data_IF_112181868129
#
_entry.id   IF_112181868129
#
_cell.length_a   1.000
_cell.length_b   1.000
_cell.length_c   1.000
_cell.angle_alpha   90.00
_cell.angle_beta   90.00
_cell.angle_gamma   90.00
#
_symmetry.space_group_name_H-M   'P 1'
#
loop_
_entity.id
_entity.type
_entity.pdbx_description
1 polymer ?
#
# COMPACT_ATOMS: atom_id res chain seq x y z
N UNK A 1 -11.16 -0.59 29.11
CA UNK A 1 -10.17 -0.10 28.49
C UNK A 1 -9.38 0.99 28.94
N UNK A 2 -9.08 1.01 29.95
CA UNK A 2 -8.39 2.05 30.88
C UNK A 2 -7.27 1.86 31.92
N UNK A 3 -7.40 0.90 31.99
CA UNK A 3 -6.08 -0.07 32.83
C UNK A 3 -4.58 -0.09 31.69
N UNK A 4 -3.33 0.98 32.18
CA UNK A 4 -2.32 0.56 31.66
C UNK A 4 -1.99 -0.51 31.11
N UNK A 5 -2.09 -1.70 32.17
CA UNK A 5 -1.53 -3.27 32.12
C UNK A 5 -1.82 -3.56 30.67
N UNK A 6 -3.42 -3.35 30.68
CA UNK A 6 -3.94 -4.20 29.42
C UNK A 6 -3.72 -3.15 28.26
N UNK A 7 -3.45 -2.23 28.13
CA UNK A 7 -2.70 -1.59 27.18
C UNK A 7 -1.69 -2.05 26.94
N UNK A 8 -0.82 -2.29 27.42
CA UNK A 8 0.01 -2.61 27.39
C UNK A 8 0.45 -4.17 26.89
N UNK A 9 -0.28 -4.99 27.86
CA UNK A 9 -0.16 -6.59 27.13
C UNK A 9 -0.89 -6.28 25.59
N UNK A 10 -1.88 -5.80 24.99
CA UNK A 10 -2.37 -5.31 23.34
C UNK A 10 -1.08 -4.86 22.91
N UNK A 11 -0.51 -4.17 23.00
CA UNK A 11 0.57 -3.36 22.29
C UNK A 11 1.63 -4.60 22.12
N UNK A 12 1.76 -5.40 23.63
CA UNK A 12 2.98 -6.38 23.11
C UNK A 12 2.79 -7.33 22.36
N UNK A 13 1.37 -8.18 22.62
CA UNK A 13 1.06 -9.27 21.61
C UNK A 13 1.12 -9.01 20.20
N UNK A 14 0.33 -7.57 20.33
CA UNK A 14 0.42 -7.09 18.68
C UNK A 14 1.58 -7.25 17.95
N UNK A 15 2.79 -6.64 19.03
CA UNK A 15 4.13 -7.22 18.14
C UNK A 15 5.03 -8.38 18.09
N UNK A 16 4.12 -9.34 19.17
CA UNK A 16 4.92 -10.69 18.86
C UNK A 16 4.07 -11.56 17.78
N UNK A 17 3.13 -11.38 17.67
CA UNK A 17 2.11 -11.27 16.05
C UNK A 17 2.68 -11.30 15.19
N UNK A 18 3.32 -10.10 15.14
CA UNK A 18 3.73 -9.19 13.73
C UNK A 18 4.91 -10.16 13.43
N UNK A 19 5.89 -10.01 14.38
CA UNK A 19 7.59 -10.17 14.56
C UNK A 19 7.35 -12.04 14.54
N UNK A 20 6.01 -12.93 14.71
CA UNK A 20 6.27 -14.26 14.48
C UNK A 20 5.52 -14.68 13.04
N UNK A 21 4.62 -13.77 12.56
CA UNK A 21 3.91 -13.65 10.95
C UNK A 21 5.26 -13.28 9.95
N UNK A 22 6.14 -12.17 10.19
CA UNK A 22 7.40 -11.68 9.76
C UNK A 22 8.55 -13.28 9.38
N UNK A 23 8.72 -13.64 10.74
CA UNK A 23 9.77 -14.95 10.62
C UNK A 23 8.96 -16.12 10.13
N UNK A 24 8.10 -16.32 9.93
CA UNK A 24 7.12 -18.31 8.92
C UNK A 24 7.02 -17.19 7.52
N UNK A 25 6.99 -15.79 7.25
CA UNK A 25 6.86 -15.36 5.91
C UNK A 25 8.40 -14.83 5.12
N UNK A 26 9.33 -14.79 6.06
CA UNK A 26 10.34 -14.33 5.47
C UNK A 26 11.15 -14.80 4.92
N UNK A 27 11.19 -16.46 4.41
CA UNK A 27 11.99 -17.16 4.29
C UNK A 27 12.30 -17.74 2.80
N UNK A 28 11.58 -17.06 1.66
CA UNK A 28 11.96 -17.07 0.30
C UNK A 28 12.81 -15.64 -0.21
N UNK A 29 13.95 -16.21 -0.12
CA UNK A 29 15.02 -14.83 -0.91
C UNK A 29 15.69 -14.42 -2.24
N UNK A 30 14.43 -14.96 -3.04
CA UNK A 30 14.60 -15.10 -4.35
C UNK A 30 13.38 -13.30 -4.93
N UNK A 31 14.25 -12.32 -5.53
CA UNK A 31 14.18 -10.96 -6.12
C UNK A 31 12.75 -11.06 -6.82
N UNK A 32 12.58 -12.05 -7.23
CA UNK A 32 11.20 -12.27 -7.95
C UNK A 32 10.35 -12.48 -7.25
N UNK A 33 10.61 -13.39 -5.94
CA UNK A 33 9.35 -13.96 -4.90
C UNK A 33 9.37 -12.15 -4.04
N UNK A 34 10.33 -11.45 -3.88
CA UNK A 34 9.68 -10.58 -2.83
C UNK A 34 9.27 -9.32 -3.90
N UNK A 35 9.41 -8.88 -4.72
CA UNK A 35 9.03 -7.56 -5.72
C UNK A 35 7.72 -7.89 -5.98
N UNK A 36 7.57 -9.15 -6.58
CA UNK A 36 6.07 -9.27 -7.52
C UNK A 36 5.43 -10.46 -7.26
N UNK A 37 5.78 -11.48 -5.52
CA UNK A 37 5.31 -12.28 -5.29
C UNK A 37 4.95 -13.79 -6.62
N UNK A 38 5.81 -13.43 -7.41
CA UNK A 38 6.05 -14.61 -8.68
C UNK A 38 4.70 -14.67 -9.87
N UNK A 39 4.08 -13.15 -9.44
CA UNK A 39 2.57 -12.35 -9.98
C UNK A 39 1.41 -13.33 -9.61
N UNK A 40 1.45 -14.41 -8.68
CA UNK A 40 0.46 -15.77 -8.38
C UNK A 40 -0.06 -15.37 -6.96
N UNK A 41 -0.13 -13.95 -6.30
CA UNK A 41 -0.92 -13.96 -5.53
C UNK A 41 -2.29 -13.95 -5.55
N UNK A 42 -2.88 -14.43 -4.50
CA UNK A 42 -4.06 -14.64 -4.78
C UNK A 42 -4.81 -12.61 -4.26
N UNK A 43 -6.21 -12.59 -5.33
CA UNK A 43 -6.46 -11.26 -5.80
C UNK A 43 -6.77 -10.42 -4.37
N UNK A 44 -7.28 -11.60 -3.50
CA UNK A 44 -8.09 -10.93 -2.19
C UNK A 44 -7.16 -10.22 -1.05
N UNK A 45 -6.01 -11.36 -1.07
CA UNK A 45 -4.27 -11.23 -0.09
C UNK A 45 -4.00 -9.84 -0.86
N UNK A 46 -3.90 -9.64 -2.03
CA UNK A 46 -3.25 -8.22 -2.40
C UNK A 46 -4.25 -7.04 -2.13
N UNK A 47 -5.56 -7.33 -2.59
CA UNK A 47 -6.57 -6.24 -1.68
C UNK A 47 -6.35 -5.43 -0.62
N UNK A 48 -6.05 -6.98 0.81
CA UNK A 48 -5.98 -6.48 2.26
C UNK A 48 -4.93 -5.72 2.12
N UNK A 49 -3.93 -6.39 1.85
CA UNK A 49 -2.34 -5.83 1.63
C UNK A 49 -2.29 -3.79 1.04
N UNK A 50 -3.59 -3.84 0.29
CA UNK A 50 -3.40 -2.50 -0.66
C UNK A 50 -4.13 -1.75 0.22
N UNK A 51 -5.04 -1.82 0.76
CA UNK A 51 -6.32 -1.39 1.85
C UNK A 51 -5.57 -0.85 3.12
N UNK A 52 -4.80 -2.04 3.42
CA UNK A 52 -3.83 -2.26 5.10
C UNK A 52 -2.54 -1.02 4.38
N UNK A 53 -2.03 -0.85 3.61
CA UNK A 53 -1.05 0.27 2.98
C UNK A 53 -1.79 1.52 2.75
N UNK A 54 -2.61 1.80 2.44
CA UNK A 54 -3.17 3.14 1.40
C UNK A 54 -3.75 3.82 3.53
N UNK A 55 -4.00 3.29 4.22
CA UNK A 55 -4.60 4.14 5.38
C UNK A 55 -3.56 3.87 6.60
N UNK A 56 -3.40 5.42 7.03
CA UNK A 56 -2.36 5.53 7.97
C UNK A 56 -3.03 6.02 9.00
N UNK A 57 -2.18 6.26 10.46
CA UNK A 57 -2.63 6.84 11.62
C UNK A 57 -3.24 8.42 11.37
N UNK A 58 -2.39 8.67 10.67
CA UNK A 58 -2.62 10.05 10.10
C UNK A 58 -4.35 10.11 9.68
N UNK A 59 -4.71 9.10 8.86
CA UNK A 59 -6.52 9.39 8.46
C UNK A 59 -7.34 8.95 9.89
N UNK A 60 -6.79 8.09 10.67
CA UNK A 60 -7.42 7.08 11.33
C UNK A 60 -7.81 8.40 12.85
N UNK A 61 -7.09 8.99 12.68
CA UNK A 61 -7.09 10.71 13.68
C UNK A 61 -7.90 11.79 12.95
N UNK A 62 -7.39 12.15 11.78
CA UNK A 62 -7.53 13.66 11.12
C UNK A 62 -9.39 13.47 10.68
N UNK A 63 -9.71 12.56 10.27
CA UNK A 63 -10.70 12.08 9.31
C UNK A 63 -12.08 12.58 10.31
N UNK A 64 -11.86 11.68 11.87
CA UNK A 64 -13.18 11.94 12.37
C UNK A 64 -12.97 13.01 13.48
N UNK A 65 -11.69 13.71 13.26
CA UNK A 65 -11.63 14.95 13.88
C UNK A 65 -12.50 15.71 12.94
N UNK A 66 -12.13 16.02 11.98
CA UNK A 66 -12.42 16.92 10.94
C UNK A 66 -13.77 16.91 10.68
N UNK A 67 -14.58 15.51 11.00
CA UNK A 67 -16.22 15.14 9.83
C UNK A 67 -17.23 16.28 10.85
N UNK A 68 -16.56 16.58 12.19
CA UNK A 68 -17.56 17.48 12.74
C UNK A 68 -18.15 19.02 12.04
N UNK A 69 -17.42 19.63 11.60
CA UNK A 69 -17.23 20.73 10.49
C UNK A 69 -17.36 20.58 9.26
N UNK A 70 -17.16 19.42 8.74
CA UNK A 70 -16.94 19.45 7.00
C UNK A 70 -18.53 18.31 6.77
N UNK A 71 -18.94 17.43 7.83
CA UNK A 71 -19.73 16.68 7.49
C UNK A 71 -19.41 15.45 6.41
N UNK A 72 -20.06 15.21 5.53
CA UNK A 72 -20.22 13.99 4.39
C UNK A 72 -18.94 14.38 3.62
N UNK A 73 -18.25 15.30 3.63
CA UNK A 73 -17.28 15.89 2.51
C UNK A 73 -16.26 15.13 1.86
N UNK A 74 -15.54 14.66 3.22
CA UNK A 74 -14.50 13.62 3.05
C UNK A 74 -14.88 11.94 2.07
N UNK A 75 -16.62 11.73 2.14
CA UNK A 75 -16.99 10.40 1.43
C UNK A 75 -16.63 11.04 0.37
N UNK A 76 -17.16 12.10 -0.75
CA UNK A 76 -16.43 12.42 -1.96
C UNK A 76 -15.25 11.88 -2.80
N UNK A 77 -14.10 12.21 -1.52
CA UNK A 77 -12.76 11.81 -1.59
C UNK A 77 -12.55 10.39 -1.75
N UNK A 78 -13.14 9.22 -1.05
CA UNK A 78 -13.49 8.26 -0.67
C UNK A 78 -13.87 7.28 -2.03
N UNK A 79 -14.90 8.05 -2.94
CA UNK A 79 -15.90 8.04 -3.82
C UNK A 79 -14.83 7.87 -4.84
N UNK A 80 -14.16 9.25 -5.08
CA UNK A 80 -12.62 9.36 -5.75
C UNK A 80 -11.86 8.02 -5.94
N UNK A 81 -11.49 7.61 -4.67
CA UNK A 81 -10.64 6.59 -4.69
C UNK A 81 -10.77 5.33 -5.35
N UNK A 82 -12.34 4.94 -5.39
CA UNK A 82 -13.32 3.87 -6.04
C UNK A 82 -12.73 4.03 -7.71
N UNK A 83 -13.03 5.10 -8.06
CA UNK A 83 -13.23 5.30 -9.39
C UNK A 83 -11.26 5.09 -9.94
N UNK A 84 -10.38 6.01 -9.17
CA UNK A 84 -9.33 5.78 -8.89
C UNK A 84 -8.61 4.51 -9.25
N UNK A 85 -9.28 2.95 -8.40
CA UNK A 85 -8.66 1.75 -8.27
C UNK A 85 -9.42 1.25 -9.75
N UNK A 86 -10.50 1.54 -10.11
CA UNK A 86 -11.06 1.04 -11.86
C UNK A 86 -9.83 1.77 -12.73
N UNK A 87 -9.37 2.51 -12.54
CA UNK A 87 -8.29 3.21 -13.70
C UNK A 87 -7.15 2.42 -13.36
N UNK A 88 -6.74 2.32 -12.22
CA UNK A 88 -5.61 1.35 -12.12
C UNK A 88 -5.77 -0.33 -12.66
N UNK A 89 -6.82 -1.04 -12.12
CA UNK A 89 -7.14 -2.15 -12.50
C UNK A 89 -7.08 -2.29 -13.66
N UNK A 90 -8.05 -1.02 -14.89
CA UNK A 90 -8.29 -1.59 -16.12
C UNK A 90 -7.37 -1.09 -17.14
N UNK A 91 -6.68 -0.06 -16.71
CA UNK A 91 -5.66 0.75 -17.59
C UNK A 91 -4.26 0.59 -16.80
N UNK A 92 -3.69 0.46 -15.87
CA UNK A 92 -2.22 0.53 -15.30
C UNK A 92 -2.05 -0.97 -15.33
N UNK A 93 -2.62 -1.82 -14.60
CA UNK A 93 -2.14 -3.05 -14.33
C UNK A 93 -1.67 -4.01 -15.74
N UNK A 94 -2.83 -3.71 -16.67
CA UNK A 94 -2.17 -4.25 -18.19
C UNK A 94 -1.38 -3.45 -18.84
N UNK A 95 -0.90 -2.26 -18.76
CA UNK A 95 0.29 -1.77 -19.29
C UNK A 95 1.37 -2.47 -18.27
N UNK A 96 1.22 -2.14 -17.20
CA UNK A 96 2.46 -2.75 -16.62
C UNK A 96 3.19 -4.52 -16.58
N UNK A 97 1.91 -4.60 -16.75
CA UNK A 97 2.05 -6.90 -16.91
C UNK A 97 2.52 -6.79 -18.09
N UNK A 98 2.04 -6.69 -19.31
CA UNK A 98 2.62 -6.39 -20.46
C UNK A 98 3.81 -6.27 -20.81
N UNK A 99 4.56 -4.83 -20.27
CA UNK A 99 5.77 -4.25 -20.21
C UNK A 99 6.62 -5.19 -19.36
N UNK A 100 6.09 -6.21 -18.57
CA UNK A 100 6.75 -6.70 -18.05
C UNK A 100 7.95 -6.37 -16.83
N UNK A 101 7.56 -5.40 -16.34
CA UNK A 101 7.61 -4.17 -14.87
C UNK A 101 7.58 -4.62 -13.76
N UNK A 102 8.98 -4.41 -13.01
CA UNK A 102 8.91 -4.46 -11.54
C UNK A 102 7.99 -3.39 -11.27
N UNK A 103 8.49 -2.02 -11.43
CA UNK A 103 8.29 -0.73 -11.22
C UNK A 103 7.75 0.16 -11.61
N UNK A 104 6.78 0.98 -11.34
CA UNK A 104 5.98 2.10 -12.23
C UNK A 104 7.10 2.89 -13.08
N UNK A 105 8.21 3.19 -11.90
CA UNK A 105 9.43 4.33 -12.68
C UNK A 105 10.27 3.34 -13.95
N UNK A 106 9.98 2.00 -13.73
CA UNK A 106 10.68 1.43 -14.59
C UNK A 106 10.20 1.52 -16.20
N UNK A 107 8.75 1.35 -15.86
CA UNK A 107 7.74 1.68 -17.34
C UNK A 107 7.85 3.58 -17.97
N UNK A 108 8.53 4.09 -16.67
CA UNK A 108 8.67 6.02 -17.32
C UNK A 108 10.19 5.79 -17.77
N UNK A 109 10.87 4.97 -17.25
CA UNK A 109 12.55 4.77 -18.09
C UNK A 109 12.25 4.40 -19.52
N UNK A 110 11.51 3.42 -19.84
CA UNK A 110 10.85 2.23 -21.06
C UNK A 110 10.48 3.72 -22.12
N UNK A 111 9.36 4.63 -21.18
CA UNK A 111 8.48 5.36 -22.11
C UNK A 111 9.31 6.58 -22.44
N UNK A 112 9.93 7.28 -21.56
CA UNK A 112 10.54 8.42 -21.73
C UNK A 112 11.72 8.38 -21.32
N UNK A 113 12.92 7.66 -21.10
CA UNK A 113 13.97 7.68 -20.66
C UNK A 113 14.62 7.72 -19.38
N UNK A 114 15.53 7.52 -19.18
CA UNK A 114 16.04 7.26 -18.34
C UNK A 114 15.84 8.55 -16.69
N UNK A 115 16.12 9.99 -17.36
CA UNK A 115 15.86 11.19 -16.64
C UNK A 115 14.62 10.63 -16.02
N UNK A 116 13.47 10.56 -16.54
CA UNK A 116 12.24 10.20 -15.90
C UNK A 116 11.78 9.12 -15.01
N UNK A 117 12.75 7.97 -15.33
CA UNK A 117 13.20 6.95 -13.84
C UNK A 117 13.51 7.39 -12.62
N UNK A 118 14.83 8.11 -13.14
CA UNK A 118 15.70 8.47 -12.34
C UNK A 118 14.66 9.69 -11.07
N UNK A 119 13.52 10.51 -11.59
CA UNK A 119 13.25 11.12 -10.86
C UNK A 119 12.19 10.54 -10.47
N UNK A 120 11.66 10.11 -11.12
CA UNK A 120 10.23 9.17 -10.38
C UNK A 120 10.32 8.48 -9.48
N UNK A 121 11.94 7.66 -9.45
CA UNK A 121 12.38 7.07 -8.38
C UNK A 121 12.61 7.72 -7.10
N UNK A 122 13.15 9.05 -7.32
CA UNK A 122 13.59 10.07 -6.30
C UNK A 122 12.72 10.64 -5.40
N UNK A 123 11.73 11.13 -6.35
CA UNK A 123 10.52 11.67 -5.79
C UNK A 123 9.42 10.78 -5.20
N UNK A 124 9.10 9.31 -5.34
CA UNK A 124 8.93 8.73 -4.45
C UNK A 124 9.80 8.38 -2.55
N UNK A 125 10.92 8.21 -2.93
CA UNK A 125 11.75 8.34 -1.96
C UNK A 125 11.55 9.67 -0.92
N UNK A 126 11.33 10.57 -1.16
CA UNK A 126 11.58 11.97 -0.71
C UNK A 126 10.05 12.30 -0.36
N UNK A 127 8.69 11.74 -1.00
CA UNK A 127 7.74 12.02 -0.19
C UNK A 127 7.24 10.99 0.67
#
# INVERSE_FOLDING_TARGET
MNDPINIFLLVISYFIILLIVSYITGKDDSDKNFFTGNRNSKWYIVAFGMVGTSLSGVTFISVPGWIQESNFTYLQVVIGYLFGYFVVALVLLPIYYRNNVTSIYEYLGKRFGQNSHKVGALFFFIS
#
